data_IF_920568314909
#
_entry.id   IF_920568314909
#
_cell.length_a   1.000
_cell.length_b   1.000
_cell.length_c   1.000
_cell.angle_alpha   90.00
_cell.angle_beta   90.00
_cell.angle_gamma   90.00
#
_symmetry.space_group_name_H-M   'P 1'
#
loop_
_entity.id
_entity.type
_entity.pdbx_description
1 polymer ?
#
# COMPACT_ATOMS: atom_id res chain seq x y z
N UNK A 1 -6.24 27.07 33.36
CA UNK A 1 -5.71 27.03 34.51
C UNK A 1 -6.56 28.08 35.75
N UNK A 2 -6.86 27.12 36.64
CA UNK A 2 -7.64 27.89 37.94
C UNK A 2 -6.53 28.65 38.52
N UNK A 3 -6.99 30.11 38.68
CA UNK A 3 -5.90 30.91 39.12
C UNK A 3 -5.52 30.87 40.76
N UNK A 4 -6.66 29.80 41.49
CA UNK A 4 -7.15 29.64 42.60
C UNK A 4 -6.31 28.55 43.37
N UNK A 5 -5.77 27.51 42.22
CA UNK A 5 -5.75 26.46 43.10
C UNK A 5 -4.81 25.23 41.95
N UNK A 6 -4.14 26.51 40.68
CA UNK A 6 -3.04 25.72 39.71
C UNK A 6 -3.82 24.52 39.51
N UNK A 7 -4.79 23.90 39.40
CA UNK A 7 -5.54 22.96 38.23
C UNK A 7 -5.95 23.37 36.80
N UNK A 8 -5.61 22.24 35.92
CA UNK A 8 -6.03 22.42 34.81
C UNK A 8 -7.47 21.49 34.80
N UNK A 9 -8.50 22.77 34.40
CA UNK A 9 -10.11 21.86 34.58
C UNK A 9 -10.02 21.56 32.73
N UNK A 10 -10.48 20.60 32.78
CA UNK A 10 -10.95 20.05 31.54
C UNK A 10 -12.16 20.09 30.95
N UNK A 11 -12.28 20.34 29.89
CA UNK A 11 -13.49 20.41 29.20
C UNK A 11 -14.01 18.64 29.06
N UNK A 12 -15.05 19.09 28.46
CA UNK A 12 -15.34 17.46 28.36
C UNK A 12 -14.82 17.39 26.80
N UNK A 13 -14.60 17.65 26.22
CA UNK A 13 -14.24 17.48 24.66
C UNK A 13 -12.92 16.77 24.96
N UNK A 14 -12.45 17.40 26.17
CA UNK A 14 -10.18 17.10 26.70
C UNK A 14 -10.63 15.34 27.25
N UNK A 15 -11.70 15.28 27.62
CA UNK A 15 -12.16 14.19 28.30
C UNK A 15 -12.04 12.77 27.41
N UNK A 16 -13.36 12.94 26.78
CA UNK A 16 -13.23 12.30 25.20
C UNK A 16 -11.84 11.92 24.55
N UNK A 17 -11.30 12.99 24.23
CA UNK A 17 -10.20 12.48 23.58
C UNK A 17 -9.37 11.48 24.34
N UNK A 18 -9.03 12.14 26.13
CA UNK A 18 -8.15 11.25 27.09
C UNK A 18 -9.12 9.80 26.53
N UNK A 19 -10.36 9.77 26.85
CA UNK A 19 -10.52 8.00 26.67
C UNK A 19 -10.21 7.36 25.29
N UNK A 20 -10.38 8.15 24.28
CA UNK A 20 -9.71 7.94 22.92
C UNK A 20 -8.42 7.64 22.60
N UNK A 21 -7.74 8.19 22.74
CA UNK A 21 -6.19 7.87 23.53
C UNK A 21 -6.33 6.69 24.17
N UNK A 22 -6.79 6.48 25.33
CA UNK A 22 -6.19 5.54 26.34
C UNK A 22 -6.93 3.74 25.87
N UNK A 23 -8.11 4.11 24.85
CA UNK A 23 -8.50 2.71 24.02
C UNK A 23 -7.93 2.40 23.24
N UNK A 24 -7.30 3.34 22.37
CA UNK A 24 -6.06 3.13 21.15
C UNK A 24 -4.81 2.39 21.48
N UNK A 25 -4.36 3.24 22.77
CA UNK A 25 -3.44 2.70 23.06
C UNK A 25 -3.50 1.20 24.16
N UNK A 26 -4.54 0.69 24.72
CA UNK A 26 -5.17 -0.66 24.87
C UNK A 26 -5.11 -1.41 23.96
N UNK A 27 -5.13 -0.80 22.48
CA UNK A 27 -5.26 -1.79 21.63
C UNK A 27 -3.77 -1.48 20.99
N UNK A 28 -3.28 -1.23 21.47
CA UNK A 28 -1.11 -1.77 21.07
C UNK A 28 -1.10 -0.20 19.62
N UNK A 29 -2.18 0.54 19.78
CA UNK A 29 -1.61 1.87 18.56
C UNK A 29 -0.08 2.59 18.81
N UNK A 30 0.83 3.10 18.28
CA UNK A 30 1.74 4.38 18.54
C UNK A 30 0.74 5.52 18.70
N UNK A 31 1.79 6.40 19.48
CA UNK A 31 1.14 8.45 19.68
C UNK A 31 0.89 8.60 18.38
N UNK A 32 1.98 8.45 17.39
CA UNK A 32 1.77 8.76 16.29
C UNK A 32 0.79 8.71 15.10
N UNK A 33 0.41 7.17 15.56
CA UNK A 33 -1.22 6.91 14.95
C UNK A 33 -2.25 7.31 15.68
N UNK A 34 -2.35 7.59 16.77
CA UNK A 34 -3.18 7.89 17.77
C UNK A 34 -3.26 9.65 17.26
N UNK A 35 -2.25 10.06 17.23
CA UNK A 35 -2.24 11.70 16.85
C UNK A 35 -3.00 11.85 15.66
N UNK A 36 -2.58 11.23 14.43
CA UNK A 36 -3.14 11.19 12.91
C UNK A 36 -4.90 10.52 13.34
N UNK A 37 -5.56 9.89 14.23
CA UNK A 37 -6.68 9.33 14.18
C UNK A 37 -7.26 10.54 14.99
N UNK A 38 -6.83 11.48 15.77
CA UNK A 38 -7.38 12.65 16.77
C UNK A 38 -7.41 13.63 15.37
N UNK A 39 -6.32 13.83 14.53
CA UNK A 39 -6.34 14.88 13.69
C UNK A 39 -7.61 14.50 12.55
N UNK A 40 -7.97 13.24 11.96
CA UNK A 40 -8.69 13.14 10.74
C UNK A 40 -9.21 11.66 11.38
N UNK A 41 -10.32 12.04 12.49
CA UNK A 41 -10.82 10.63 12.54
C UNK A 41 -11.35 9.84 11.84
N UNK A 42 -11.67 9.81 10.37
CA UNK A 42 -12.04 9.15 9.15
C UNK A 42 -10.58 8.39 8.77
N UNK A 43 -9.67 8.35 9.19
CA UNK A 43 -8.74 7.56 8.82
C UNK A 43 -8.46 6.28 10.31
N UNK A 44 -9.36 6.16 10.88
CA UNK A 44 -9.47 5.40 12.21
C UNK A 44 -9.35 3.82 11.43
N UNK A 45 -10.02 3.48 10.66
CA UNK A 45 -10.02 2.34 9.98
C UNK A 45 -8.48 2.12 9.50
N UNK A 46 -7.82 2.64 8.84
CA UNK A 46 -6.48 2.83 8.20
C UNK A 46 -6.12 2.36 9.18
N UNK A 47 -5.24 2.91 10.58
CA UNK A 47 -4.94 2.70 11.16
C UNK A 47 -5.19 1.93 12.59
N UNK A 48 -6.39 1.20 12.60
CA UNK A 48 -6.75 -0.12 13.06
C UNK A 48 -6.49 -1.36 12.13
N UNK A 49 -6.40 -1.40 11.20
CA UNK A 49 -6.00 -2.64 10.16
C UNK A 49 -4.27 -2.57 10.36
N UNK A 50 -3.48 -1.38 10.07
CA UNK A 50 -2.26 -1.74 10.70
C UNK A 50 -1.70 -2.56 11.79
N UNK A 51 -2.63 -1.80 12.54
CA UNK A 51 -2.46 -2.67 14.14
C UNK A 51 -2.92 -4.16 13.77
N UNK A 52 -4.16 -4.08 13.10
CA UNK A 52 -4.33 -5.66 13.29
C UNK A 52 -3.26 -6.38 12.62
N UNK A 53 -2.94 -6.04 11.29
CA UNK A 53 -1.86 -6.93 10.40
C UNK A 53 -0.37 -7.18 11.24
N UNK A 54 -0.32 -6.47 11.87
CA UNK A 54 0.69 -6.61 12.71
C UNK A 54 0.54 -7.55 13.91
N UNK A 55 -0.57 -7.54 14.70
CA UNK A 55 -0.73 -8.19 15.54
C UNK A 55 -1.11 -10.11 14.75
N UNK A 56 -1.46 -9.84 13.61
CA UNK A 56 -1.47 -11.46 13.02
C UNK A 56 -0.06 -11.74 12.54
N UNK A 57 0.94 -11.49 11.91
CA UNK A 57 1.78 -11.26 12.21
C UNK A 57 2.67 -12.27 13.21
N UNK A 58 2.37 -10.99 14.71
CA UNK A 58 3.24 -11.67 15.46
C UNK A 58 2.51 -12.80 15.71
N UNK A 59 1.21 -13.10 15.67
CA UNK A 59 0.59 -14.38 16.11
C UNK A 59 1.59 -15.45 15.10
N UNK A 60 1.23 -15.44 14.23
CA UNK A 60 1.96 -16.59 12.81
C UNK A 60 3.61 -16.85 13.47
N UNK A 61 4.30 -15.73 14.02
CA UNK A 61 5.89 -15.98 14.69
C UNK A 61 5.62 -17.03 15.80
N UNK A 62 4.66 -16.23 17.02
CA UNK A 62 4.18 -16.90 17.98
C UNK A 62 3.86 -18.61 17.87
N UNK A 63 2.65 -18.74 16.65
CA UNK A 63 2.37 -19.94 16.73
C UNK A 63 3.48 -21.30 15.66
N UNK A 64 4.88 -20.57 15.37
CA UNK A 64 5.79 -21.20 14.36
C UNK A 64 6.80 -21.67 15.84
N UNK A 65 6.81 -20.39 16.68
CA UNK A 65 7.59 -20.87 18.07
C UNK A 65 6.86 -22.13 18.76
N UNK A 66 5.78 -22.04 18.84
CA UNK A 66 5.01 -23.29 19.90
C UNK A 66 5.65 -24.37 18.77
N UNK A 67 5.20 -24.59 18.06
CA UNK A 67 5.09 -25.91 16.82
C UNK A 67 6.61 -26.20 17.49
N UNK A 68 7.67 -25.51 16.92
CA UNK A 68 9.42 -25.55 17.02
C UNK A 68 9.12 -26.46 18.67
N UNK A 69 8.71 -25.71 19.76
CA UNK A 69 8.92 -25.50 20.97
C UNK A 69 8.21 -27.47 21.52
N UNK A 70 7.33 -27.74 20.80
CA UNK A 70 6.57 -28.88 20.67
C UNK A 70 7.00 -30.37 20.25
N UNK A 71 7.67 -29.85 19.00
CA UNK A 71 8.86 -30.71 18.05
C UNK A 71 9.59 -31.10 19.06
N UNK A 72 10.49 -30.38 19.64
CA UNK A 72 11.48 -30.77 20.54
C UNK A 72 10.79 -31.32 22.01
N UNK A 73 10.10 -31.19 22.59
CA UNK A 73 9.42 -31.26 23.51
C UNK A 73 9.27 -33.04 23.69
N UNK A 74 8.23 -33.25 22.43
CA UNK A 74 8.38 -34.33 21.80
C UNK A 74 9.58 -35.42 21.55
N UNK A 75 10.71 -35.00 21.42
CA UNK A 75 11.96 -35.59 21.23
C UNK A 75 12.76 -35.37 22.54
N UNK A 76 12.96 -34.65 22.98
CA UNK A 76 13.58 -34.58 24.70
C UNK A 76 13.20 -35.83 25.43
N UNK A 77 12.23 -36.74 25.46
CA UNK A 77 12.39 -38.12 26.39
C UNK A 77 13.38 -39.01 26.29
N UNK A 78 14.35 -38.85 24.61
CA UNK A 78 15.27 -39.58 24.10
C UNK A 78 16.77 -38.73 24.39
N UNK A 79 16.81 -37.82 24.95
CA UNK A 79 18.01 -36.99 25.29
C UNK A 79 18.74 -37.35 26.78
N UNK A 80 19.91 -38.18 26.44
CA UNK A 80 20.48 -38.47 27.56
C UNK A 80 21.88 -37.74 27.81
N UNK A 81 22.45 -36.49 27.26
CA UNK A 81 23.54 -36.13 27.05
C UNK A 81 23.55 -34.25 27.00
N UNK A 82 24.05 -33.57 27.44
CA UNK A 82 24.31 -31.90 26.60
C UNK A 82 24.84 -31.77 25.12
N UNK A 83 25.58 -33.07 24.75
CA UNK A 83 26.00 -33.23 23.47
C UNK A 83 24.68 -33.95 22.54
N UNK A 84 24.00 -34.42 22.86
CA UNK A 84 22.45 -34.44 22.47
C UNK A 84 21.42 -33.38 21.82
N UNK A 85 21.53 -32.65 23.22
CA UNK A 85 20.73 -31.73 23.54
C UNK A 85 21.28 -30.28 22.56
N UNK A 86 22.56 -30.12 22.78
CA UNK A 86 23.23 -29.11 21.76
C UNK A 86 23.02 -29.47 20.10
N UNK A 87 23.09 -30.93 19.93
CA UNK A 87 22.68 -31.16 18.54
C UNK A 87 21.45 -31.22 17.84
N UNK A 88 20.53 -31.43 18.99
CA UNK A 88 18.52 -31.71 18.59
C UNK A 88 18.37 -29.42 18.54
N UNK A 89 18.96 -28.80 19.29
CA UNK A 89 18.96 -27.62 19.41
C UNK A 89 19.83 -26.84 18.22
N UNK A 90 20.36 -27.05 18.07
CA UNK A 90 21.67 -26.96 16.44
C UNK A 90 20.26 -26.95 15.35
N UNK A 91 19.39 -27.42 15.03
CA UNK A 91 18.40 -28.27 14.19
C UNK A 91 17.07 -27.33 14.27
N UNK A 92 17.31 -26.88 15.61
CA UNK A 92 15.84 -25.92 15.61
C UNK A 92 16.14 -24.23 15.45
N UNK A 93 15.41 -24.40 15.10
CA UNK A 93 14.79 -22.98 14.76
C UNK A 93 13.73 -22.34 15.65
N UNK A 94 14.20 -21.80 16.81
CA UNK A 94 12.92 -20.59 17.65
C UNK A 94 12.85 -19.53 17.34
N UNK A 95 13.75 -18.86 16.70
CA UNK A 95 13.45 -17.95 15.83
C UNK A 95 13.49 -18.63 14.13
N UNK A 96 12.18 -18.47 13.65
CA UNK A 96 12.60 -18.93 12.02
C UNK A 96 13.44 -17.88 11.35
N UNK A 97 14.20 -18.22 10.69
CA UNK A 97 15.68 -17.38 10.85
C UNK A 97 15.52 -16.00 10.62
N UNK A 98 16.42 -15.49 11.96
CA UNK A 98 16.12 -13.67 11.51
C UNK A 98 15.51 -13.75 10.40
N UNK A 99 13.94 -12.78 10.27
CA UNK A 99 13.74 -12.82 9.55
C UNK A 99 14.25 -11.77 8.31
N UNK A 100 15.17 -11.03 8.91
CA UNK A 100 16.52 -10.25 8.26
C UNK A 100 17.16 -11.29 7.37
N UNK A 101 17.94 -12.22 7.23
CA UNK A 101 18.73 -12.84 6.62
C UNK A 101 17.67 -13.22 5.25
N UNK A 102 16.78 -14.00 5.00
CA UNK A 102 15.47 -14.32 3.79
C UNK A 102 14.81 -12.88 4.06
N UNK A 103 14.72 -11.62 5.02
CA UNK A 103 13.83 -10.63 5.28
C UNK A 103 14.56 -9.56 4.11
N UNK A 104 15.44 -9.57 3.70
CA UNK A 104 15.66 -8.63 2.71
C UNK A 104 14.56 -8.36 1.45
N UNK A 105 14.49 -9.97 0.85
CA UNK A 105 13.17 -10.22 -0.12
C UNK A 105 12.06 -10.62 0.53
N UNK A 106 11.70 -10.54 1.77
CA UNK A 106 10.47 -10.74 2.53
C UNK A 106 10.10 -9.07 2.91
N UNK A 107 11.01 -8.64 3.63
CA UNK A 107 9.94 -7.29 3.68
C UNK A 107 10.26 -6.23 2.80
N UNK A 108 10.83 -6.33 1.40
CA UNK A 108 10.36 -5.88 0.44
C UNK A 108 9.17 -6.01 -0.16
N UNK A 109 9.15 -7.42 -0.36
CA UNK A 109 7.43 -8.24 -0.32
C UNK A 109 6.43 -7.64 0.60
N UNK A 110 6.75 -7.68 1.50
CA UNK A 110 5.81 -7.21 2.66
C UNK A 110 5.44 -5.55 2.37
N UNK A 111 6.11 -4.64 2.15
CA UNK A 111 6.81 -3.06 2.06
C UNK A 111 5.66 -3.37 0.69
N UNK A 112 5.68 -3.97 -0.45
CA UNK A 112 5.20 -3.70 -1.47
C UNK A 112 3.66 -4.19 -1.42
N UNK A 113 3.34 -5.23 -0.59
CA UNK A 113 2.10 -5.91 -0.36
C UNK A 113 1.34 -4.93 0.45
N UNK A 114 1.97 -4.81 1.29
CA UNK A 114 1.21 -3.69 1.85
C UNK A 114 1.01 -2.17 1.89
N UNK A 115 1.68 -1.57 0.80
CA UNK A 115 1.38 -0.80 -0.43
C UNK A 115 0.64 -0.98 -1.03
N UNK A 116 0.30 -1.80 -1.92
CA UNK A 116 -0.47 -2.30 -3.15
C UNK A 116 -2.41 -3.04 -2.48
N UNK A 117 -2.08 -3.73 -1.41
CA UNK A 117 -3.16 -4.18 -0.90
C UNK A 117 -3.76 -3.75 0.54
N UNK A 118 -3.27 -3.00 1.12
CA UNK A 118 -3.62 -2.36 2.51
C UNK A 118 -5.30 -2.29 2.62
N UNK A 119 -6.09 -1.75 2.23
CA UNK A 119 -7.27 -1.49 1.69
C UNK A 119 -8.11 -2.28 1.59
N UNK A 120 -7.41 -3.90 1.70
CA UNK A 120 -8.46 -4.64 1.11
C UNK A 120 -8.37 -5.89 2.12
N UNK A 121 -7.10 -5.62 3.40
CA UNK A 121 -6.80 -6.65 3.97
C UNK A 121 -7.75 -6.75 5.70
N UNK A 122 -8.96 -6.80 5.08
CA UNK A 122 -9.78 -6.21 6.42
C UNK A 122 -10.88 -7.23 7.10
N UNK A 123 -11.06 -8.64 6.23
CA UNK A 123 -11.97 -9.44 6.59
C UNK A 123 -11.70 -10.56 7.47
N UNK A 124 -12.39 -10.93 7.74
CA UNK A 124 -12.17 -12.71 8.25
C UNK A 124 -11.76 -13.21 7.06
N UNK A 125 -10.98 -14.23 6.40
CA UNK A 125 -10.72 -14.61 5.45
C UNK A 125 -10.69 -16.08 5.37
N UNK A 126 -11.73 -16.09 4.64
CA UNK A 126 -12.00 -18.24 4.51
C UNK A 126 -10.80 -19.18 3.84
N UNK A 127 -10.83 -20.52 4.03
CA UNK A 127 -9.71 -20.85 3.22
C UNK A 127 -9.50 -20.66 2.19
N UNK A 128 -10.46 -20.53 1.00
CA UNK A 128 -10.49 -20.45 -0.14
C UNK A 128 -9.19 -18.84 -0.71
N UNK A 129 -9.65 -17.83 0.72
CA UNK A 129 -9.21 -16.52 0.14
C UNK A 129 -7.72 -16.76 0.91
N UNK A 130 -7.51 -16.95 2.11
CA UNK A 130 -6.09 -17.31 2.78
C UNK A 130 -5.17 -18.30 1.41
N UNK A 131 -5.71 -18.97 0.81
CA UNK A 131 -5.15 -19.81 -0.60
C UNK A 131 -5.42 -18.64 -1.70
N UNK A 132 -5.64 -17.70 -2.04
CA UNK A 132 -5.67 -17.04 -2.93
C UNK A 132 -4.62 -15.71 -2.23
N UNK A 133 -4.55 -15.29 -1.30
CA UNK A 133 -3.49 -14.30 -0.23
C UNK A 133 -2.48 -14.85 -0.29
N UNK A 134 -2.00 -16.38 -0.08
CA UNK A 134 -1.24 -16.89 -0.71
C UNK A 134 -0.26 -17.21 -1.79
N UNK A 135 -1.20 -17.02 -3.18
CA UNK A 135 -0.91 -17.09 -4.10
C UNK A 135 -0.10 -15.80 -4.78
N UNK A 136 -1.27 -14.58 -4.16
CA UNK A 136 -1.25 -12.90 -4.42
C UNK A 136 0.50 -12.60 -3.75
N UNK A 137 0.96 -13.25 -2.44
CA UNK A 137 2.05 -12.91 -1.94
C UNK A 137 3.33 -13.38 -2.51
N UNK A 138 3.16 -14.90 -2.52
CA UNK A 138 4.19 -15.91 -3.31
C UNK A 138 4.48 -14.92 -4.65
N UNK A 139 4.23 -14.49 -5.33
CA UNK A 139 3.86 -14.00 -7.31
C UNK A 139 4.30 -12.49 -6.78
N UNK A 140 4.27 -11.83 -5.91
CA UNK A 140 4.67 -10.40 -5.20
C UNK A 140 6.48 -10.67 -4.92
N UNK A 141 6.45 -11.83 -4.41
CA UNK A 141 8.10 -12.29 -3.92
C UNK A 141 8.49 -12.04 -5.06
N UNK A 142 8.32 -12.96 -5.93
CA UNK A 142 8.55 -13.85 -7.17
C UNK A 142 8.98 -12.04 -7.68
N UNK A 143 7.87 -11.42 -8.43
CA UNK A 143 8.18 -10.26 -8.91
C UNK A 143 9.00 -9.21 -8.21
N UNK A 144 9.23 -9.11 -6.66
CA UNK A 144 9.87 -8.31 -5.84
C UNK A 144 11.75 -7.70 -6.61
N UNK A 145 12.62 -8.33 -7.01
CA UNK A 145 13.50 -8.66 -7.32
C UNK A 145 13.38 -8.69 -8.83
N UNK A 146 12.42 -8.22 -9.73
CA UNK A 146 12.15 -8.16 -11.42
C UNK A 146 11.72 -6.83 -11.64
N UNK A 147 10.33 -7.56 -11.85
CA UNK A 147 9.37 -6.03 -12.28
C UNK A 147 8.53 -4.70 -11.19
N UNK A 148 8.87 -5.35 -9.86
CA UNK A 148 8.60 -4.31 -9.04
C UNK A 148 9.71 -4.15 -8.15
N UNK A 149 11.47 -4.11 -8.52
CA UNK A 149 12.64 -4.27 -7.75
C UNK A 149 12.55 -2.27 -7.72
N UNK A 150 12.40 -1.92 -8.61
CA UNK A 150 12.87 -0.36 -8.80
C UNK A 150 12.03 -0.24 -7.84
N UNK A 151 10.74 -0.19 -7.73
CA UNK A 151 9.62 0.26 -6.69
C UNK A 151 9.75 -0.38 -5.89
N UNK A 152 9.92 -1.29 -5.25
CA UNK A 152 10.74 -1.70 -3.99
C UNK A 152 12.29 -1.23 -3.34
N UNK A 153 12.91 -0.91 -4.19
CA UNK A 153 14.08 0.09 -3.68
C UNK A 153 13.63 1.67 -3.49
N UNK A 154 12.79 2.14 -4.42
CA UNK A 154 11.85 3.64 -4.41
C UNK A 154 11.48 3.59 -2.53
N UNK A 155 10.64 2.29 -1.88
CA UNK A 155 9.51 2.32 -0.90
C UNK A 155 10.95 2.19 -0.16
N UNK A 156 12.23 2.12 -0.21
CA UNK A 156 13.12 1.78 1.09
C UNK A 156 14.03 3.17 0.88
N UNK A 157 13.75 4.14 -0.01
CA UNK A 157 14.24 5.62 -0.12
C UNK A 157 13.78 6.47 0.33
N UNK A 158 12.43 6.34 0.64
CA UNK A 158 11.48 7.37 0.55
C UNK A 158 11.57 6.86 2.57
N UNK A 159 11.25 7.99 3.41
CA UNK A 159 10.80 7.91 4.72
C UNK A 159 9.49 7.32 5.43
N UNK A 160 9.58 6.34 6.58
CA UNK A 160 8.22 5.31 6.68
C UNK A 160 7.06 6.65 6.80
N UNK A 161 7.18 7.78 7.77
CA UNK A 161 6.51 8.91 7.29
C UNK A 161 5.81 9.39 6.35
N UNK A 162 6.57 9.43 5.36
CA UNK A 162 6.02 9.76 3.98
C UNK A 162 5.09 8.90 3.34
N UNK A 163 5.58 7.34 3.47
CA UNK A 163 4.99 6.14 3.12
C UNK A 163 3.58 6.27 3.69
N UNK A 164 3.48 6.40 5.35
CA UNK A 164 2.31 6.52 5.97
C UNK A 164 1.56 7.56 5.30
N UNK A 165 1.91 8.88 5.18
CA UNK A 165 0.68 9.90 4.78
C UNK A 165 0.13 9.41 3.35
N UNK A 166 1.29 8.64 2.55
CA UNK A 166 0.77 8.27 0.90
C UNK A 166 -0.31 7.63 1.39
N UNK A 167 -0.30 6.40 2.33
CA UNK A 167 -1.42 5.50 2.06
C UNK A 167 -2.59 5.67 2.43
N UNK A 168 -2.26 7.22 3.19
CA UNK A 168 -3.66 7.36 3.97
C UNK A 168 -4.52 8.21 2.71
N UNK A 169 -3.69 8.65 2.10
CA UNK A 169 -4.47 9.58 0.90
C UNK A 169 -4.72 8.34 -0.18
N UNK A 170 -4.36 7.41 -0.57
CA UNK A 170 -4.75 5.95 -1.52
C UNK A 170 -5.39 5.51 -0.78
N UNK A 171 -5.96 5.05 0.64
CA UNK A 171 -6.72 4.66 1.50
C UNK A 171 -8.18 5.30 0.82
N UNK A 172 -8.35 6.65 1.35
CA UNK A 172 -9.04 7.59 1.09
C UNK A 172 -9.53 7.30 -0.08
N UNK A 173 -8.73 7.56 -1.01
CA UNK A 173 -9.25 7.93 -2.62
C UNK A 173 -9.85 5.85 -3.14
N UNK A 174 -9.49 5.51 -2.47
CA UNK A 174 -9.97 4.04 -2.56
C UNK A 174 -11.53 3.58 -2.32
N UNK A 175 -11.36 4.03 -0.81
CA UNK A 175 -12.93 3.75 -0.57
C UNK A 175 -13.38 4.79 -1.34
N UNK A 176 -13.44 6.04 -1.76
CA UNK A 176 -14.19 6.87 -2.60
C UNK A 176 -14.72 6.53 -3.79
N UNK A 177 -13.62 5.61 -4.61
CA UNK A 177 -13.80 4.87 -5.74
C UNK A 177 -14.95 3.31 -5.34
N UNK A 178 -14.61 3.21 -4.29
CA UNK A 178 -15.45 1.75 -3.71
C UNK A 178 -16.71 2.27 -3.52
N UNK A 179 -17.05 3.10 -2.91
CA UNK A 179 -18.51 3.70 -3.04
C UNK A 179 -19.35 4.26 -4.07
N UNK A 180 -18.61 4.45 -5.05
CA UNK A 180 -19.19 4.87 -6.28
C UNK A 180 -20.74 4.47 -6.76
N UNK A 181 -21.59 4.74 -7.30
CA UNK A 181 -22.74 4.21 -7.84
C UNK A 181 -22.93 4.52 -9.45
N UNK A 182 -23.73 4.04 -10.47
CA UNK A 182 -24.05 4.27 -11.70
C UNK A 182 -23.90 5.93 -11.69
N UNK A 183 -24.70 6.75 -10.85
CA UNK A 183 -25.20 7.58 -10.71
C UNK A 183 -23.79 8.96 -10.49
N UNK A 184 -22.72 8.23 -10.04
CA UNK A 184 -21.88 8.82 -9.69
C UNK A 184 -20.93 8.75 -10.40
N UNK A 185 -20.72 8.09 -11.12
CA UNK A 185 -19.78 7.74 -12.55
C UNK A 185 -19.83 9.08 -13.53
N UNK A 186 -20.59 9.96 -13.84
CA UNK A 186 -20.22 11.03 -14.70
C UNK A 186 -19.78 12.15 -13.45
N UNK A 187 -20.14 12.71 -12.68
CA UNK A 187 -19.09 13.67 -11.66
C UNK A 187 -17.79 13.18 -11.23
N UNK A 188 -17.60 11.96 -11.28
CA UNK A 188 -16.46 11.18 -11.12
C UNK A 188 -15.51 11.34 -12.35
N UNK A 189 -15.93 11.07 -13.56
CA UNK A 189 -15.14 11.04 -15.02
C UNK A 189 -14.90 12.57 -15.02
N UNK A 190 -15.73 13.47 -14.49
CA UNK A 190 -15.46 15.03 -14.82
C UNK A 190 -13.93 15.51 -13.44
N UNK A 191 -14.34 14.71 -12.53
CA UNK A 191 -13.25 15.29 -11.55
C UNK A 191 -11.93 15.03 -12.33
N UNK A 192 -11.65 13.64 -12.45
CA UNK A 192 -10.71 12.54 -13.52
C UNK A 192 -10.43 13.77 -14.44
N UNK A 193 -11.20 14.41 -15.59
CA UNK A 193 -10.89 15.43 -16.84
C UNK A 193 -10.32 16.63 -16.44
N UNK A 194 -10.52 16.90 -15.13
CA UNK A 194 -10.13 18.56 -14.20
C UNK A 194 -8.65 18.04 -13.87
N UNK A 195 -8.55 16.72 -13.28
CA UNK A 195 -7.57 16.57 -12.69
C UNK A 195 -6.34 15.79 -13.45
N UNK A 196 -7.17 15.72 -14.65
CA UNK A 196 -5.76 15.57 -15.73
C UNK A 196 -5.28 16.46 -16.64
N UNK A 197 -5.81 17.56 -16.77
CA UNK A 197 -5.70 19.05 -16.98
C UNK A 197 -5.19 19.86 -15.99
N UNK A 198 -5.20 19.39 -14.99
CA UNK A 198 -4.02 20.26 -13.92
C UNK A 198 -2.74 19.41 -13.76
N UNK A 199 -2.59 18.33 -13.96
CA UNK A 199 -1.49 17.03 -14.50
C UNK A 199 -1.41 17.79 -15.97
N UNK A 200 -1.65 17.95 -16.45
CA UNK A 200 -1.26 18.74 -17.86
C UNK A 200 -0.56 19.82 -18.19
N UNK A 201 -1.11 21.05 -17.43
CA UNK A 201 -0.65 22.13 -16.77
C UNK A 201 0.29 22.09 -16.05
N UNK A 202 0.53 21.24 -15.31
CA UNK A 202 2.21 21.04 -14.57
C UNK A 202 3.36 20.29 -15.04
N UNK A 203 4.26 21.46 -15.63
CA UNK A 203 5.44 20.95 -16.25
C UNK A 203 6.69 19.78 -15.11
N UNK A 204 6.16 20.52 -14.09
CA UNK A 204 7.07 19.39 -12.95
C UNK A 204 6.32 17.99 -12.46
N UNK A 205 5.65 17.91 -12.60
CA UNK A 205 4.62 16.55 -12.52
C UNK A 205 4.93 15.73 -13.54
N UNK A 206 4.40 16.55 -15.26
CA UNK A 206 4.85 15.78 -16.27
C UNK A 206 6.51 15.12 -15.73
N UNK A 207 7.20 16.12 -15.30
CA UNK A 207 8.49 15.71 -15.67
C UNK A 207 9.12 14.48 -14.73
N UNK A 208 8.42 14.33 -13.50
CA UNK A 208 8.66 13.83 -12.35
C UNK A 208 7.54 12.12 -12.78
N UNK A 209 6.88 12.23 -13.50
CA UNK A 209 5.94 11.29 -14.47
C UNK A 209 7.24 10.65 -15.43
N UNK A 210 7.19 11.17 -16.47
CA UNK A 210 8.21 10.68 -17.41
C UNK A 210 9.46 10.09 -16.72
N UNK A 211 10.42 10.31 -15.69
CA UNK A 211 11.52 10.20 -14.98
C UNK A 211 11.21 8.39 -14.65
N UNK A 212 9.66 8.51 -13.61
CA UNK A 212 9.38 6.98 -12.95
C UNK A 212 8.41 6.31 -13.81
N UNK A 213 8.00 7.05 -15.19
CA UNK A 213 6.72 6.22 -16.08
C UNK A 213 7.73 4.27 -16.03
N UNK A 214 8.27 4.64 -16.98
CA UNK A 214 9.25 3.22 -16.99
C UNK A 214 9.90 2.31 -16.27
N UNK A 215 10.69 3.01 -15.37
CA UNK A 215 11.17 2.38 -14.55
C UNK A 215 10.32 1.62 -12.83
N UNK A 216 9.17 2.49 -12.74
CA UNK A 216 8.58 2.13 -11.96
C UNK A 216 6.90 2.09 -11.58
N UNK A 217 6.49 2.88 -12.41
CA UNK A 217 4.82 3.25 -12.55
C UNK A 217 4.40 1.88 -13.80
N UNK A 218 4.93 2.10 -14.95
CA UNK A 218 4.28 0.61 -16.14
C UNK A 218 4.48 -0.70 -15.28
N UNK A 219 5.62 -0.76 -14.81
CA UNK A 219 5.80 -2.25 -14.51
C UNK A 219 5.21 -2.66 -13.09
N UNK A 220 4.70 -1.39 -12.48
CA UNK A 220 3.57 -2.00 -11.18
C UNK A 220 2.51 -2.12 -11.36
N UNK A 221 2.04 -0.96 -12.17
CA UNK A 221 0.51 -1.56 -13.07
C UNK A 221 0.47 -2.73 -13.47
N UNK A 222 1.20 -3.05 -14.91
CA UNK A 222 1.16 -4.28 -15.08
C UNK A 222 1.16 -6.03 -14.15
N UNK A 223 2.23 -5.35 -13.49
CA UNK A 223 2.07 -6.46 -11.82
C UNK A 223 0.68 -6.75 -11.36
N UNK A 224 -0.22 -4.85 -10.90
CA UNK A 224 -1.22 -5.21 -10.26
C UNK A 224 -2.31 -5.74 -11.46
N UNK A 225 -2.20 -5.60 -12.82
CA UNK A 225 -3.00 -6.57 -13.99
C UNK A 225 -2.92 -7.50 -13.43
N UNK A 226 -1.60 -8.54 -13.24
CA UNK A 226 -1.46 -9.65 -13.75
C UNK A 226 -2.31 -10.51 -12.37
N UNK A 227 -2.10 -9.23 -10.92
CA UNK A 227 -2.68 -10.14 -10.13
C UNK A 227 -4.29 -9.89 -9.95
N UNK A 228 -5.03 -8.80 -11.14
CA UNK A 228 -6.39 -8.29 -10.29
C UNK A 228 -7.43 -9.48 -10.38
N UNK A 229 -7.57 -10.65 -11.02
CA UNK A 229 -7.79 -11.76 -11.20
C UNK A 229 -7.92 -12.21 -9.84
N UNK A 230 -7.02 -12.43 -9.22
CA UNK A 230 -7.13 -12.86 -8.12
C UNK A 230 -7.40 -11.96 -6.97
N UNK A 231 -6.83 -11.45 -6.54
CA UNK A 231 -7.90 -9.75 -5.89
C UNK A 231 -8.90 -9.51 -6.30
N UNK A 232 -9.96 -9.90 -7.17
CA UNK A 232 -11.38 -9.65 -7.37
C UNK A 232 -12.02 -10.71 -6.30
N UNK A 233 -11.48 -11.93 -6.43
CA UNK A 233 -12.02 -13.24 -6.20
C UNK A 233 -11.56 -13.06 -4.67
N UNK A 234 -10.67 -12.59 -4.04
CA UNK A 234 -9.76 -12.77 -2.55
C UNK A 234 -10.80 -11.59 -1.91
N UNK A 235 -11.64 -10.33 -2.40
CA UNK A 235 -12.15 -9.11 -1.87
C UNK A 235 -13.10 -8.53 -2.46
N UNK A 236 -14.42 -8.40 -1.86
CA UNK A 236 -15.42 -7.54 -2.81
C UNK A 236 -14.99 -6.19 -2.69
N UNK A 237 -14.42 -5.37 -1.83
CA UNK A 237 -14.09 -4.21 -2.37
C UNK A 237 -13.58 -3.73 -3.14
N UNK A 238 -12.18 -4.94 -3.70
CA UNK A 238 -11.26 -4.51 -4.61
C UNK A 238 -12.09 -4.81 -5.98
N UNK A 239 -12.82 -5.88 -5.76
CA UNK A 239 -13.90 -5.56 -7.12
C UNK A 239 -14.70 -4.36 -7.45
N UNK A 240 -15.28 -3.98 -6.50
CA UNK A 240 -15.50 -2.57 -6.71
C UNK A 240 -15.04 -1.87 -7.01
N UNK A 241 -13.54 -1.74 -6.38
CA UNK A 241 -12.86 -0.74 -7.18
C UNK A 241 -12.30 -0.79 -8.46
N UNK A 242 -12.53 -2.12 -8.67
CA UNK A 242 -11.52 -2.31 -10.31
C UNK A 242 -12.66 -2.05 -11.45
N UNK A 243 -14.23 -2.85 -11.19
CA UNK A 243 -14.81 -2.51 -11.61
C UNK A 243 -15.42 -0.96 -12.00
N UNK A 244 -15.59 0.05 -10.38
CA UNK A 244 -15.62 1.54 -10.93
C UNK A 244 -14.60 2.19 -11.49
N UNK A 245 -13.28 1.44 -10.84
CA UNK A 245 -12.45 2.31 -12.11
C UNK A 245 -12.29 1.95 -13.51
N UNK A 246 -12.00 0.59 -13.91
CA UNK A 246 -12.62 0.39 -15.10
C UNK A 246 -13.61 0.75 -15.88
N UNK A 247 -14.41 1.18 -15.24
CA UNK A 247 -15.84 2.07 -15.88
C UNK A 247 -15.82 3.20 -15.98
N UNK A 248 -15.44 3.98 -15.09
CA UNK A 248 -15.01 5.39 -15.19
C UNK A 248 -13.58 5.93 -15.90
N UNK A 249 -12.89 5.29 -16.30
CA UNK A 249 -11.59 5.11 -17.32
C UNK A 249 -12.07 4.95 -18.49
N UNK A 250 -12.98 3.78 -18.73
CA UNK A 250 -13.59 3.46 -20.15
C UNK A 250 -14.79 4.71 -20.49
N UNK A 251 -15.29 5.37 -19.81
CA UNK A 251 -16.05 6.28 -19.65
C UNK A 251 -15.51 7.91 -20.26
N UNK A 252 -14.32 7.91 -19.54
CA UNK A 252 -13.40 8.81 -20.02
C UNK A 252 -12.03 8.74 -21.50
N UNK A 253 -12.16 7.62 -21.65
CA UNK A 253 -11.90 7.29 -22.68
C UNK A 253 -12.23 7.42 -24.01
N UNK A 254 -13.70 6.89 -23.96
CA UNK A 254 -14.70 6.74 -24.71
C UNK A 254 -14.86 9.00 -25.12
N UNK A 255 -14.94 9.58 -23.98
CA UNK A 255 -15.39 10.77 -24.34
C UNK A 255 -13.76 11.55 -24.75
N UNK A 256 -12.86 10.60 -24.52
CA UNK A 256 -11.60 11.51 -25.15
C UNK A 256 -11.28 10.85 -26.92
N UNK A 257 -11.77 9.95 -27.24
CA UNK A 257 -11.86 9.80 -28.43
C UNK A 257 -13.28 10.39 -29.73
N UNK A 258 -14.01 11.29 -28.83
CA UNK A 258 -15.20 11.85 -29.49
C UNK A 258 -14.96 13.37 -30.03
N UNK A 259 -15.35 13.78 -30.96
CA UNK A 259 -15.17 15.04 -31.32
C UNK A 259 -14.97 16.30 -29.90
N UNK A 260 -15.60 16.24 -29.03
CA UNK A 260 -15.43 16.76 -27.73
C UNK A 260 -14.42 17.37 -26.91
N UNK A 261 -13.79 15.63 -26.89
CA UNK A 261 -12.88 15.33 -26.12
C UNK A 261 -11.48 15.17 -27.20
N UNK A 262 -11.29 15.50 -28.37
CA UNK A 262 -10.32 15.63 -29.32
C UNK A 262 -9.08 16.82 -28.62
N UNK A 263 -9.42 17.96 -27.80
CA UNK A 263 -8.88 18.53 -27.33
C UNK A 263 -7.88 18.63 -25.94
N UNK A 264 -8.69 17.68 -25.24
CA UNK A 264 -8.05 16.99 -24.06
C UNK A 264 -7.48 15.84 -24.41
N UNK A 265 -7.50 14.60 -25.45
CA UNK A 265 -7.05 13.40 -25.99
C UNK A 265 -5.22 14.64 -26.37
N UNK A 266 -5.20 15.34 -27.08
CA UNK A 266 -4.42 16.25 -27.68
C UNK A 266 -3.44 16.38 -26.51
N UNK A 267 -3.94 17.32 -25.84
CA UNK A 267 -2.81 17.81 -24.78
C UNK A 267 -2.32 16.84 -23.39
N UNK A 268 -3.17 15.97 -23.29
CA UNK A 268 -2.74 14.63 -22.50
C UNK A 268 -1.49 13.67 -23.35
N UNK A 269 -1.99 13.45 -24.33
CA UNK A 269 -0.86 12.95 -25.38
C UNK A 269 0.64 13.84 -25.26
N UNK A 270 0.48 15.05 -25.27
CA UNK A 270 1.73 15.72 -25.62
C UNK A 270 2.31 16.37 -23.73
N UNK A 271 1.40 16.32 -23.27
CA UNK A 271 2.13 16.11 -21.81
C UNK A 271 2.61 14.91 -21.77
N UNK A 272 2.13 13.57 -21.72
CA UNK A 272 2.76 12.59 -21.30
C UNK A 272 3.96 12.05 -22.20
N UNK A 273 3.98 12.35 -23.60
CA UNK A 273 5.18 11.89 -24.74
C UNK A 273 5.65 10.63 -24.90
N UNK A 274 4.30 9.93 -24.66
CA UNK A 274 4.44 8.74 -25.25
C UNK A 274 4.56 7.79 -23.67
N UNK A 275 4.42 8.26 -22.90
CA UNK A 275 4.82 7.61 -21.29
C UNK A 275 3.35 7.20 -20.91
N UNK A 276 2.44 7.45 -21.19
CA UNK A 276 1.23 6.49 -21.40
C UNK A 276 0.02 6.37 -22.64
N UNK A 277 0.31 5.29 -23.10
CA UNK A 277 -0.82 5.07 -24.39
C UNK A 277 -2.41 5.36 -23.78
N UNK A 278 -2.57 6.56 -23.87
CA UNK A 278 -4.15 6.93 -23.39
C UNK A 278 -4.96 5.91 -24.18
N UNK A 279 -4.99 5.49 -25.74
CA UNK A 279 -5.87 4.58 -26.56
C UNK A 279 -6.03 3.17 -25.65
N UNK A 280 -4.55 2.77 -25.75
CA UNK A 280 -4.27 1.02 -25.15
C UNK A 280 -3.70 0.74 -23.87
N UNK A 281 -3.62 2.11 -23.46
CA UNK A 281 -3.23 1.98 -21.77
C UNK A 281 -4.11 1.74 -20.95
N UNK A 282 -3.19 0.78 -19.77
CA UNK A 282 -3.72 0.21 -18.88
C UNK A 282 -5.05 1.51 -17.78
N UNK A 283 -6.12 1.34 -18.21
CA UNK A 283 -6.93 2.46 -17.31
C UNK A 283 -6.52 2.63 -16.12
N UNK A 284 -6.29 2.26 -15.28
CA UNK A 284 -5.22 2.08 -14.02
C UNK A 284 -4.09 3.73 -14.05
N UNK A 285 -3.17 4.09 -15.55
CA UNK A 285 -2.81 3.97 -15.67
C UNK A 285 -3.40 5.84 -15.45
N UNK A 286 -4.05 6.16 -16.21
CA UNK A 286 -5.22 7.55 -16.10
C UNK A 286 -5.33 7.82 -14.75
N UNK A 287 -6.48 6.85 -14.26
CA UNK A 287 -5.96 7.58 -12.22
C UNK A 287 -5.03 7.56 -12.18
N UNK A 288 -3.70 6.93 -12.08
CA UNK A 288 -2.67 7.76 -11.52
C UNK A 288 -1.83 8.64 -12.02
N UNK A 289 -2.08 9.14 -13.26
CA UNK A 289 -2.09 10.47 -13.59
C UNK A 289 -2.73 11.28 -12.99
N UNK A 290 -3.71 11.18 -12.70
CA UNK A 290 -4.87 11.87 -12.57
C UNK A 290 -4.46 12.28 -10.93
N UNK A 291 -4.14 11.53 -10.32
CA UNK A 291 -4.04 11.80 -8.83
C UNK A 291 -2.20 12.00 -8.75
N UNK A 292 -1.75 12.33 -9.57
CA UNK A 292 -0.06 12.10 -9.64
C UNK A 292 0.25 12.74 -8.36
N UNK A 293 -0.05 13.64 -8.24
CA UNK A 293 0.50 15.06 -7.43
C UNK A 293 0.21 14.50 -5.52
N UNK A 294 -0.85 13.10 -5.32
CA UNK A 294 -1.06 12.92 -4.26
C UNK A 294 -0.34 11.72 -4.05
N UNK A 295 0.33 11.14 -5.33
CA UNK A 295 0.37 9.87 -5.14
C UNK A 295 2.11 9.94 -4.32
N UNK A 296 2.64 8.04 -3.82
CA UNK A 296 3.89 8.24 -3.97
C UNK A 296 4.99 8.83 -4.41
N UNK A 297 4.83 8.55 -6.05
CA UNK A 297 6.03 8.61 -7.27
C UNK A 297 5.76 10.22 -6.90
N UNK A 298 4.96 11.52 -6.79
CA UNK A 298 5.65 12.66 -6.64
C UNK A 298 6.07 13.33 -5.37
N UNK A 299 6.36 12.50 -4.14
CA UNK A 299 7.46 12.84 -3.14
C UNK A 299 8.32 13.68 -3.23
N UNK A 300 9.17 13.27 -4.06
CA UNK A 300 10.33 13.68 -4.25
C UNK A 300 10.52 14.29 -5.46
N UNK A 301 11.46 15.89 -5.22
CA UNK A 301 12.01 16.75 -6.79
C UNK A 301 12.88 16.05 -7.97
N UNK A 302 12.34 16.26 -8.93
CA UNK A 302 13.34 15.54 -10.37
C UNK A 302 14.35 15.72 -10.05
N UNK A 303 15.04 16.03 -9.30
CA UNK A 303 16.84 16.31 -9.65
C UNK A 303 17.09 14.87 -8.28
N UNK A 304 16.04 14.85 -7.10
CA UNK A 304 16.24 13.47 -6.22
C UNK A 304 15.84 12.17 -6.91
N UNK A 305 15.20 12.06 -7.83
CA UNK A 305 14.38 10.70 -8.47
C UNK A 305 15.48 11.00 -9.74
N UNK A 306 16.15 11.74 -10.36
CA UNK A 306 17.41 11.35 -11.44
C UNK A 306 18.63 10.63 -10.49
N UNK A 307 18.66 11.23 -9.25
CA UNK A 307 19.82 10.75 -8.41
C UNK A 307 19.65 9.16 -8.08
N UNK A 308 18.39 9.19 -7.40
CA UNK A 308 17.83 7.62 -7.11
C UNK A 308 18.07 7.00 -8.54
N UNK A 309 17.21 7.54 -9.80
CA UNK A 309 17.55 6.17 -11.21
C UNK A 309 19.22 5.66 -11.30
N UNK A 310 19.65 6.85 -10.98
CA UNK A 310 21.17 7.21 -11.35
C UNK A 310 21.94 5.79 -10.15
N UNK A 311 21.80 5.77 -8.75
CA UNK A 311 22.32 5.14 -7.88
C UNK A 311 21.52 3.48 -8.27
N UNK A 312 20.44 3.12 -8.33
CA UNK A 312 20.14 2.22 -8.81
C UNK A 312 20.04 1.75 -10.53
N UNK A 313 20.62 1.98 -11.37
CA UNK A 313 20.75 1.53 -12.87
C UNK A 313 21.96 0.26 -12.49
N UNK A 314 23.01 0.91 -12.26
CA UNK A 314 24.07 -0.20 -12.33
C UNK A 314 24.18 -1.39 -11.87
N UNK A 315 23.22 -1.85 -11.72
CA UNK A 315 23.05 -3.94 -11.82
C UNK A 315 22.31 -4.51 -13.20
N UNK A 316 23.01 -4.13 -14.07
CA UNK A 316 23.00 -4.95 -15.47
C UNK A 316 23.95 -6.33 -15.41
#
# INVERSE_FOLDING_TARGET
VDEHNGYHDFSEADIQKLFIIRKLREAGLSLADIRAILHKPRTTPFYLHKQLNALQSQMLTIQQTISEMDRLSGQLPVCQSLDQLAGMLADTDFCPEDPTRNQMESRDARLLAQYLWMAYLDTPVTEYQQFLWQKITQHTIEHAGTDLKMMSRYLQYISPEQIDATNINQYLRNQKIISLTEEDYPGFVEELKVSLLAFAADPVQQEKWRLFYQPVIHPTALFCVSVSGWMREFHPAYRRYYENTHTCCRMLKDFMDSDEGAALNATLREAFQGNCDVRTGYYGELEVAATFHKSIYALLPPEKIRKFLEENSDEK
#
